data_IF_073927837692
#
_entry.id   IF_073927837692
#
_cell.length_a   1.000
_cell.length_b   1.000
_cell.length_c   1.000
_cell.angle_alpha   90.00
_cell.angle_beta   90.00
_cell.angle_gamma   90.00
#
_symmetry.space_group_name_H-M   'P 1'
#
loop_
_entity.id
_entity.type
_entity.pdbx_description
1 polymer ?
#
# COMPACT_ATOMS: atom_id res chain seq x y z
N UNK A 1 -64.40 22.68 9.44
CA UNK A 1 -63.21 22.32 10.39
C UNK A 1 -62.44 20.94 10.05
N UNK A 2 -62.89 19.69 9.23
CA UNK A 2 -61.82 19.04 8.82
C UNK A 2 -60.68 20.00 8.36
N UNK A 3 -61.12 20.47 7.33
CA UNK A 3 -59.80 20.54 5.80
C UNK A 3 -58.79 21.55 6.63
N UNK A 4 -58.68 22.29 7.91
CA UNK A 4 -57.89 22.52 8.93
C UNK A 4 -57.31 21.56 9.85
N UNK A 5 -58.24 20.53 10.37
CA UNK A 5 -57.05 19.42 10.98
C UNK A 5 -56.69 18.91 9.68
N UNK A 6 -56.62 18.25 8.87
CA UNK A 6 -55.75 17.75 7.34
C UNK A 6 -54.52 18.26 7.12
N UNK A 7 -54.73 20.36 7.08
CA UNK A 7 -53.59 20.77 7.05
C UNK A 7 -52.65 20.45 8.13
N UNK A 8 -52.97 20.35 9.65
CA UNK A 8 -52.24 20.25 10.54
C UNK A 8 -51.32 18.70 10.82
N UNK A 9 -51.89 18.01 10.15
CA UNK A 9 -51.58 16.40 10.03
C UNK A 9 -50.38 16.57 9.01
N UNK A 10 -50.72 17.42 7.81
CA UNK A 10 -49.67 17.33 6.39
C UNK A 10 -48.88 18.29 7.29
N UNK A 11 -48.67 18.97 7.93
CA UNK A 11 -47.34 19.64 8.73
C UNK A 11 -46.73 19.34 10.11
N UNK A 12 -47.40 17.93 10.20
CA UNK A 12 -47.33 17.28 11.54
C UNK A 12 -46.74 15.86 10.61
N UNK A 13 -46.55 15.25 9.09
CA UNK A 13 -45.50 14.76 8.57
C UNK A 13 -43.82 14.79 9.19
N UNK A 14 -43.45 13.32 9.66
CA UNK A 14 -42.02 13.37 10.61
C UNK A 14 -41.42 14.01 9.18
N UNK A 15 -40.46 15.18 8.95
CA UNK A 15 -39.57 15.21 8.24
C UNK A 15 -38.31 14.24 8.65
N UNK A 16 -38.67 13.55 8.51
CA UNK A 16 -37.25 12.44 8.71
C UNK A 16 -37.21 12.58 7.50
N UNK A 17 -36.28 13.97 6.85
CA UNK A 17 -35.71 14.07 5.60
C UNK A 17 -34.29 13.19 6.63
N UNK A 18 -34.27 12.26 5.45
CA UNK A 18 -33.14 11.22 5.49
C UNK A 18 -31.63 12.14 6.06
N UNK A 19 -31.58 12.21 7.57
CA UNK A 19 -30.06 12.89 7.52
C UNK A 19 -29.00 11.77 7.04
N UNK A 20 -28.70 12.41 5.99
CA UNK A 20 -27.54 11.75 5.40
C UNK A 20 -26.47 11.34 6.28
N UNK A 21 -26.16 10.79 6.58
CA UNK A 21 -25.27 10.13 7.56
C UNK A 21 -23.58 10.26 6.65
N UNK A 22 -23.03 10.63 6.94
CA UNK A 22 -21.60 10.53 6.91
C UNK A 22 -20.43 9.51 7.92
N UNK A 23 -19.74 9.10 7.02
CA UNK A 23 -18.86 8.66 7.99
C UNK A 23 -17.28 8.69 7.58
N UNK A 24 -16.35 8.02 8.37
CA UNK A 24 -15.12 8.09 8.04
C UNK A 24 -14.33 6.45 8.59
N UNK A 25 -13.26 6.58 8.14
CA UNK A 25 -12.21 5.44 8.66
C UNK A 25 -10.83 5.40 8.64
N UNK A 26 -10.29 5.36 9.20
CA UNK A 26 -8.39 4.69 9.36
C UNK A 26 -8.18 3.34 8.55
N UNK A 27 -7.62 3.63 7.04
CA UNK A 27 -7.53 3.12 6.32
C UNK A 27 -6.10 2.13 6.61
N UNK A 28 -5.24 3.32 6.95
CA UNK A 28 -4.07 2.75 7.30
C UNK A 28 -4.00 1.47 8.58
N UNK A 29 -4.47 2.08 9.89
CA UNK A 29 -4.97 1.36 11.32
C UNK A 29 -5.66 -0.17 10.45
N UNK A 30 -6.13 0.07 10.13
CA UNK A 30 -6.65 -1.45 9.29
C UNK A 30 -5.71 -2.45 8.84
N UNK A 31 -5.11 -1.75 7.31
CA UNK A 31 -4.09 -2.36 6.72
C UNK A 31 -2.60 -3.20 8.47
N UNK A 32 -2.29 -2.05 9.17
CA UNK A 32 -1.69 -2.22 10.46
C UNK A 32 -2.12 -3.50 10.73
N UNK A 33 -3.48 -3.65 11.07
CA UNK A 33 -4.14 -4.68 11.69
C UNK A 33 -4.38 -5.92 11.63
N UNK A 34 -3.90 -6.68 9.70
CA UNK A 34 -4.71 -7.09 8.98
C UNK A 34 -3.56 -8.15 8.93
N UNK A 35 -3.74 -9.24 9.51
CA UNK A 35 -2.47 -10.34 9.29
C UNK A 35 -2.55 -10.49 7.68
N UNK A 36 -3.25 -10.83 7.01
CA UNK A 36 -2.72 -10.59 5.62
C UNK A 36 -2.05 -9.70 4.60
N UNK A 37 -2.18 -8.54 5.57
CA UNK A 37 -1.39 -7.14 5.07
C UNK A 37 0.00 -7.61 5.49
N UNK A 38 0.12 -8.43 7.02
CA UNK A 38 1.39 -8.51 7.31
C UNK A 38 2.35 -9.29 7.06
N UNK A 39 1.77 -10.69 6.12
CA UNK A 39 1.95 -12.15 5.65
C UNK A 39 2.28 -11.18 4.39
N UNK A 40 1.90 -10.38 3.27
CA UNK A 40 2.59 -9.81 2.43
C UNK A 40 3.19 -8.64 2.60
N UNK A 41 3.71 -8.01 3.98
CA UNK A 41 4.63 -7.38 3.73
C UNK A 41 6.10 -8.03 3.90
N UNK A 42 5.73 -9.24 4.60
CA UNK A 42 6.86 -10.11 5.27
C UNK A 42 7.18 -10.86 3.92
N UNK A 43 6.33 -10.93 2.41
CA UNK A 43 6.76 -11.87 1.77
C UNK A 43 7.43 -10.48 1.09
N UNK A 44 7.21 -9.61 0.92
CA UNK A 44 7.56 -8.71 -0.17
C UNK A 44 9.26 -8.19 0.43
N UNK A 45 9.03 -8.40 1.79
CA UNK A 45 10.65 -8.03 2.53
C UNK A 45 11.65 -9.50 2.02
N UNK A 46 10.71 -10.23 1.76
CA UNK A 46 11.98 -11.34 1.60
C UNK A 46 12.38 -11.17 0.16
N UNK A 47 11.22 -11.00 -0.72
CA UNK A 47 11.68 -10.57 -1.96
C UNK A 47 13.03 -9.80 -2.37
N UNK A 48 12.18 -8.81 -1.70
CA UNK A 48 13.42 -7.54 -1.95
C UNK A 48 14.69 -8.14 -1.25
N UNK A 49 14.78 -9.04 -0.48
CA UNK A 49 16.45 -9.07 0.03
C UNK A 49 16.84 -10.11 -0.89
N UNK A 50 16.54 -10.93 -1.58
CA UNK A 50 16.43 -11.84 -2.56
C UNK A 50 17.39 -10.97 -3.57
N UNK A 51 16.59 -9.64 -4.19
CA UNK A 51 16.97 -9.07 -4.97
C UNK A 51 18.30 -8.14 -4.98
N UNK A 52 18.20 -7.35 -3.54
CA UNK A 52 19.55 -7.20 -3.37
C UNK A 52 20.73 -8.28 -3.03
N UNK A 53 20.31 -9.36 -2.43
CA UNK A 53 21.98 -10.82 -2.73
C UNK A 53 21.91 -10.85 -4.22
N UNK A 54 21.23 -10.68 -5.02
CA UNK A 54 21.33 -11.08 -6.22
C UNK A 54 22.37 -10.15 -6.88
N UNK A 55 21.95 -8.48 -6.95
CA UNK A 55 22.27 -7.74 -7.46
C UNK A 55 23.93 -7.67 -6.44
N UNK A 56 24.13 -7.75 -5.45
CA UNK A 56 25.14 -8.09 -4.83
C UNK A 56 26.59 -8.76 -5.49
N UNK A 57 25.91 -10.06 -5.67
CA UNK A 57 27.03 -11.38 -6.08
C UNK A 57 27.43 -10.72 -7.36
N UNK A 58 26.47 -10.22 -8.52
CA UNK A 58 26.46 -10.26 -9.71
C UNK A 58 28.08 -8.65 -9.64
N UNK A 59 27.30 -7.68 -8.81
CA UNK A 59 28.15 -6.68 -8.29
C UNK A 59 29.61 -7.51 -8.08
N UNK A 60 29.97 -8.51 -7.12
CA UNK A 60 31.15 -8.69 -6.48
C UNK A 60 31.79 -9.83 -7.56
N UNK A 61 30.93 -10.76 -8.63
CA UNK A 61 31.78 -11.06 -9.83
C UNK A 61 32.30 -10.19 -10.66
N UNK A 62 31.16 -9.06 -10.76
CA UNK A 62 31.87 -7.99 -12.24
C UNK A 62 33.41 -7.33 -11.26
N UNK A 63 33.27 -7.04 -10.11
CA UNK A 63 34.50 -6.22 -9.43
C UNK A 63 35.80 -7.39 -9.49
N UNK A 64 35.44 -8.52 -9.26
CA UNK A 64 36.51 -9.89 -9.59
C UNK A 64 37.29 -10.29 -10.29
N UNK A 65 36.38 -9.85 -11.33
CA UNK A 65 37.01 -9.93 -12.62
C UNK A 65 37.58 -9.20 -13.34
N UNK A 66 36.84 -7.68 -13.16
CA UNK A 66 37.98 -6.66 -13.36
C UNK A 66 39.06 -6.46 -12.73
N UNK A 67 39.24 -6.82 -11.45
CA UNK A 67 40.59 -6.50 -10.71
C UNK A 67 41.45 -8.11 -11.05
N UNK A 68 40.65 -8.94 -11.41
CA UNK A 68 41.81 -10.21 -12.39
C UNK A 68 42.14 -9.56 -13.68
N UNK A 69 41.59 -9.21 -14.73
CA UNK A 69 42.03 -8.76 -15.97
C UNK A 69 42.64 -7.58 -15.60
N UNK A 70 42.96 -6.80 -14.79
CA UNK A 70 43.67 -5.57 -14.81
C UNK A 70 45.29 -6.25 -14.36
N UNK A 71 45.06 -7.38 -13.53
CA UNK A 71 46.76 -8.48 -13.53
C UNK A 71 46.85 -8.74 -14.35
N UNK A 72 46.04 -9.55 -15.25
CA UNK A 72 46.44 -10.45 -16.52
C UNK A 72 46.69 -9.60 -17.54
N UNK A 73 46.10 -8.36 -17.64
CA UNK A 73 46.39 -7.87 -19.20
C UNK A 73 47.84 -6.58 -19.28
N UNK A 74 48.35 -7.33 -19.08
CA UNK A 74 49.82 -6.40 -19.95
C UNK A 74 50.38 -6.03 -20.83
N UNK A 75 51.56 -5.93 -21.11
CA UNK A 75 51.72 -5.43 -22.58
C UNK A 75 52.02 -6.65 -23.23
N UNK A 76 52.60 -7.31 -22.12
CA UNK A 76 53.01 -9.02 -23.36
C UNK A 76 51.36 -9.82 -23.13
N UNK A 77 50.26 -9.83 -23.45
CA UNK A 77 48.87 -9.85 -23.59
C UNK A 77 48.47 -9.65 -25.06
N UNK A 78 48.29 -10.52 -25.53
CA UNK A 78 47.64 -10.58 -26.82
C UNK A 78 46.60 -9.86 -27.08
N UNK A 79 46.75 -8.96 -27.85
CA UNK A 79 45.01 -7.77 -28.41
C UNK A 79 44.23 -8.75 -28.17
N UNK A 80 43.29 -9.77 -29.08
CA UNK A 80 42.71 -10.56 -29.20
C UNK A 80 42.11 -11.14 -27.65
N UNK A 81 43.10 -11.24 -26.78
CA UNK A 81 42.79 -11.57 -25.20
C UNK A 81 41.88 -10.55 -24.57
N UNK A 82 42.94 -9.47 -24.41
CA UNK A 82 42.42 -8.10 -24.11
C UNK A 82 41.24 -7.33 -24.45
N UNK A 83 40.57 -7.42 -25.85
CA UNK A 83 39.18 -7.75 -26.48
C UNK A 83 38.09 -8.26 -25.82
N UNK A 84 38.50 -9.73 -25.85
CA UNK A 84 37.50 -10.52 -25.09
C UNK A 84 37.11 -10.24 -23.48
N UNK A 85 38.59 -10.06 -22.93
CA UNK A 85 38.22 -9.67 -21.67
C UNK A 85 37.08 -8.05 -21.51
N UNK A 86 37.41 -7.20 -21.79
CA UNK A 86 36.30 -5.77 -21.98
C UNK A 86 35.53 -6.18 -22.84
N UNK A 87 34.73 -7.32 -23.48
CA UNK A 87 33.77 -7.50 -23.96
C UNK A 87 32.43 -8.42 -23.00
N UNK A 88 33.56 -8.95 -22.20
CA UNK A 88 32.95 -9.83 -20.89
C UNK A 88 32.34 -8.67 -20.02
N UNK A 89 33.79 -7.94 -19.45
CA UNK A 89 33.08 -6.92 -18.65
C UNK A 89 32.03 -6.28 -19.03
N UNK A 90 32.32 -5.55 -20.26
CA UNK A 90 31.33 -4.69 -20.95
C UNK A 90 29.41 -5.49 -20.88
N UNK A 91 29.40 -6.67 -21.03
CA UNK A 91 28.41 -7.75 -20.90
C UNK A 91 28.51 -7.79 -19.76
N UNK A 92 28.92 -8.11 -18.59
CA UNK A 92 28.51 -8.18 -17.43
C UNK A 92 27.85 -6.96 -16.60
N UNK A 93 28.75 -5.59 -17.00
CA UNK A 93 27.77 -4.42 -16.48
C UNK A 93 26.52 -3.96 -16.97
N UNK A 94 26.43 -4.24 -18.57
CA UNK A 94 24.61 -4.18 -19.08
C UNK A 94 23.87 -5.36 -18.51
N UNK A 95 24.25 -6.73 -17.71
CA UNK A 95 23.50 -7.68 -17.06
C UNK A 95 23.46 -7.16 -15.98
N UNK A 96 24.10 -6.40 -15.07
CA UNK A 96 23.92 -5.75 -13.52
C UNK A 96 22.71 -4.67 -13.95
N UNK A 97 22.94 -3.88 -14.76
CA UNK A 97 21.81 -2.64 -15.29
C UNK A 97 20.55 -3.19 -15.78
N UNK A 98 20.78 -4.40 -16.71
CA UNK A 98 19.37 -5.03 -16.89
C UNK A 98 18.75 -5.56 -15.44
N UNK A 99 19.46 -6.31 -14.57
CA UNK A 99 18.76 -6.76 -13.76
C UNK A 99 18.14 -6.00 -12.25
N UNK A 100 19.26 -5.27 -12.42
CA UNK A 100 18.33 -3.62 -11.11
C UNK A 100 17.00 -3.25 -11.65
N UNK A 101 16.79 -3.22 -13.10
CA UNK A 101 15.59 -2.63 -13.83
C UNK A 101 14.77 -3.65 -13.12
N UNK A 102 15.13 -4.85 -13.80
CA UNK A 102 14.17 -5.94 -14.08
C UNK A 102 13.38 -6.42 -12.55
N UNK A 103 14.53 -6.27 -11.59
CA UNK A 103 13.82 -6.71 -9.72
C UNK A 103 13.38 -5.43 -9.64
N UNK A 104 13.27 -4.13 -10.11
CA UNK A 104 12.66 -3.05 -9.37
C UNK A 104 11.08 -3.19 -10.11
N UNK A 105 10.78 -3.15 -11.44
CA UNK A 105 9.59 -3.56 -12.02
C UNK A 105 9.09 -4.99 -11.55
N UNK A 106 10.09 -5.70 -11.35
CA UNK A 106 9.43 -6.77 -10.63
C UNK A 106 8.72 -6.88 -9.41
N UNK A 107 9.39 -6.19 -8.70
CA UNK A 107 9.09 -5.44 -7.34
C UNK A 107 7.98 -4.76 -7.36
N UNK A 108 7.63 -4.10 -7.66
CA UNK A 108 6.49 -2.93 -7.76
C UNK A 108 5.19 -4.21 -8.60
N UNK A 109 5.33 -5.25 -9.36
CA UNK A 109 4.57 -5.72 -9.93
C UNK A 109 4.09 -7.07 -8.89
N UNK A 110 4.93 -7.59 -8.27
CA UNK A 110 4.39 -8.58 -7.22
C UNK A 110 3.68 -7.43 -6.21
N UNK A 111 4.06 -6.46 -5.63
CA UNK A 111 3.40 -5.45 -4.56
C UNK A 111 2.22 -5.35 -5.08
N UNK A 112 1.61 -4.81 -5.96
CA UNK A 112 0.74 -4.71 -6.28
C UNK A 112 -0.14 -5.92 -6.66
N UNK A 113 0.20 -7.05 -7.39
CA UNK A 113 -0.46 -8.41 -7.42
C UNK A 113 -0.63 -8.75 -5.97
N UNK A 114 0.06 -8.74 -5.35
CA UNK A 114 -0.09 -9.38 -3.65
C UNK A 114 -1.13 -8.28 -2.92
N UNK A 115 -0.66 -7.07 -3.01
CA UNK A 115 -1.51 -6.06 -2.17
C UNK A 115 -3.22 -6.53 -2.73
N UNK A 116 -3.15 -6.23 -3.96
CA UNK A 116 -4.70 -6.21 -4.88
C UNK A 116 -5.68 -6.96 -3.94
N UNK A 117 -6.02 -8.14 -3.62
CA UNK A 117 -6.93 -9.37 -3.02
C UNK A 117 -7.05 -8.29 -1.33
N UNK A 118 -5.92 -8.01 -0.89
CA UNK A 118 -5.63 -7.11 0.74
C UNK A 118 -6.77 -5.90 0.44
N UNK A 119 -6.31 -5.08 -0.04
CA UNK A 119 -6.92 -4.07 -0.61
C UNK A 119 -8.62 -4.48 -0.96
N UNK A 120 -8.75 -5.07 -1.92
CA UNK A 120 -10.28 -5.68 -2.02
C UNK A 120 -11.17 -5.88 -0.79
N UNK A 121 -10.39 -7.02 -0.25
CA UNK A 121 -11.04 -7.62 1.02
C UNK A 121 -11.11 -6.36 2.25
N UNK A 122 -10.82 -5.23 1.85
CA UNK A 122 -11.24 -3.66 3.23
C UNK A 122 -12.17 -3.45 2.36
N UNK A 123 -12.48 -3.03 0.88
CA UNK A 123 -13.24 -1.87 0.26
C UNK A 123 -14.60 -3.11 0.54
N UNK A 124 -14.55 -4.50 -0.05
CA UNK A 124 -15.90 -4.99 0.54
C UNK A 124 -16.39 -4.92 1.57
N UNK A 125 -15.74 -4.73 2.85
CA UNK A 125 -15.94 -4.95 4.34
C UNK A 125 -16.73 -3.49 4.39
N UNK A 126 -15.59 -2.23 4.06
CA UNK A 126 -16.32 -0.75 3.50
C UNK A 126 -17.47 -0.25 3.01
N UNK A 127 -18.08 -1.50 2.27
CA UNK A 127 -18.94 -1.18 1.03
C UNK A 127 -20.38 -1.94 2.02
N UNK A 128 -20.03 -2.85 2.80
CA UNK A 128 -20.85 -4.00 3.31
C UNK A 128 -21.58 -2.50 4.55
N UNK A 129 -20.12 -2.16 5.47
CA UNK A 129 -20.64 -1.46 6.55
C UNK A 129 -21.40 -0.03 6.09
N UNK A 130 -20.79 0.78 4.92
CA UNK A 130 -21.77 1.71 4.04
C UNK A 130 -23.21 1.47 4.02
N UNK A 131 -23.82 0.03 3.31
CA UNK A 131 -25.02 -0.42 3.14
C UNK A 131 -25.88 -0.66 4.15
N UNK A 132 -25.44 -0.86 5.31
CA UNK A 132 -26.04 -1.70 6.24
C UNK A 132 -25.84 -0.61 7.75
N UNK A 133 -25.05 0.51 7.58
CA UNK A 133 -25.15 1.86 8.81
C UNK A 133 -26.03 2.75 7.62
N UNK A 134 -26.65 2.70 6.20
CA UNK A 134 -26.65 3.55 5.32
C UNK A 134 -26.30 4.84 5.29
N UNK A 135 -24.82 4.84 5.37
CA UNK A 135 -23.91 5.93 5.04
C UNK A 135 -23.84 6.11 3.45
N UNK A 136 -23.97 7.71 2.87
CA UNK A 136 -23.99 8.48 1.71
C UNK A 136 -22.33 8.25 1.40
N UNK A 137 -21.56 8.19 2.54
CA UNK A 137 -20.16 8.80 2.05
C UNK A 137 -19.20 7.69 3.50
N UNK A 138 -18.23 7.16 2.89
CA UNK A 138 -17.56 6.54 3.92
C UNK A 138 -16.06 6.95 3.08
N UNK A 139 -15.26 7.82 4.16
CA UNK A 139 -14.19 8.81 3.33
C UNK A 139 -13.02 8.08 4.38
N UNK A 140 -11.97 7.39 3.88
CA UNK A 140 -10.31 7.50 4.61
C UNK A 140 -10.15 8.71 5.00
N UNK A 141 -10.01 8.74 6.05
CA UNK A 141 -8.71 10.22 6.91
C UNK A 141 -7.80 10.28 5.91
N UNK A 142 -6.83 9.21 5.88
CA UNK A 142 -5.29 9.66 4.90
C UNK A 142 -5.85 10.25 3.65
N UNK A 143 -6.80 9.41 2.71
CA UNK A 143 -7.14 9.82 1.53
C UNK A 143 -7.37 10.94 1.49
N UNK A 144 -8.49 11.26 2.56
CA UNK A 144 -9.16 13.03 2.31
C UNK A 144 -8.18 13.99 2.58
N UNK A 145 -6.98 13.52 3.43
CA UNK A 145 -6.41 14.67 3.57
C UNK A 145 -5.55 15.43 2.57
N UNK A 146 -4.98 14.15 1.33
CA UNK A 146 -4.42 14.09 0.92
C UNK A 146 -5.05 14.93 -0.80
N UNK A 147 -6.57 14.53 -0.64
CA UNK A 147 -7.38 15.21 -1.73
C UNK A 147 -8.07 16.90 -1.38
N UNK A 148 -7.39 17.16 -0.09
CA UNK A 148 -8.06 18.40 0.43
C UNK A 148 -9.38 18.33 0.56
N UNK A 149 -10.12 17.19 1.71
CA UNK A 149 -10.99 16.77 2.12
C UNK A 149 -10.91 17.09 3.46
N UNK A 150 -11.59 18.26 3.83
CA UNK A 150 -12.12 18.08 5.65
C UNK A 150 -12.99 17.53 5.96
N UNK A 151 -12.42 16.64 7.23
CA UNK A 151 -13.88 15.62 8.29
C UNK A 151 -13.53 16.29 9.03
N UNK A 152 -15.67 16.57 9.41
CA UNK A 152 -15.53 17.27 10.77
C UNK A 152 -16.00 15.53 11.86
N UNK A 153 -15.17 15.27 12.42
CA UNK A 153 -14.97 14.20 13.36
C UNK A 153 -16.52 14.18 14.45
N UNK A 154 -16.85 15.76 14.41
CA UNK A 154 -18.21 15.75 15.38
C UNK A 154 -19.63 15.38 14.84
N UNK A 155 -19.23 15.19 13.49
CA UNK A 155 -20.58 15.12 12.63
C UNK A 155 -20.50 13.66 11.82
N UNK A 156 -19.64 13.39 11.75
CA UNK A 156 -19.26 12.39 11.13
C UNK A 156 -18.54 10.71 11.73
N UNK A 157 -19.18 9.87 11.49
CA UNK A 157 -19.11 8.86 12.32
C UNK A 157 -17.66 7.73 11.95
N UNK A 158 -16.70 7.88 12.73
CA UNK A 158 -15.78 6.89 12.69
C UNK A 158 -16.14 5.13 12.68
N UNK A 159 -15.81 4.50 11.28
CA UNK A 159 -16.14 3.32 10.97
C UNK A 159 -15.44 2.33 10.92
N UNK A 160 -13.70 3.08 11.82
CA UNK A 160 -12.98 1.66 11.53
C UNK A 160 -12.97 0.22 12.26
N UNK A 161 -13.15 0.69 13.75
CA UNK A 161 -13.42 -0.55 14.47
C UNK A 161 -14.73 -1.31 13.74
N UNK A 162 -15.96 -1.28 13.14
CA UNK A 162 -16.84 -1.30 12.51
C UNK A 162 -16.38 -2.65 11.43
N UNK A 163 -15.91 -1.70 10.44
CA UNK A 163 -14.78 -2.29 9.54
C UNK A 163 -13.99 -3.41 10.00
N UNK A 164 -13.08 -2.94 10.30
CA UNK A 164 -12.41 -4.49 11.29
C UNK A 164 -13.01 -5.84 11.95
N UNK A 165 -14.19 -5.39 12.56
CA UNK A 165 -15.00 -6.88 13.52
C UNK A 165 -15.37 -7.04 11.89
N UNK A 166 -15.70 -6.57 10.83
CA UNK A 166 -16.44 -7.47 9.72
C UNK A 166 -15.48 -7.87 8.90
N UNK A 167 -14.32 -7.96 9.20
CA UNK A 167 -12.73 -8.30 8.76
C UNK A 167 -12.55 -8.97 9.52
N UNK A 168 -12.83 -9.59 10.72
CA UNK A 168 -12.59 -11.00 11.57
C UNK A 168 -11.23 -10.30 12.56
N UNK A 169 -11.07 -8.91 12.32
CA UNK A 169 -9.84 -8.48 13.04
C UNK A 169 -10.60 -8.15 14.54
N UNK A 170 -10.27 -8.76 16.02
CA UNK A 170 -9.73 -8.06 16.94
C UNK A 170 -9.40 -7.41 17.20
N UNK A 171 -9.83 -5.79 17.46
CA UNK A 171 -8.85 -5.06 18.10
C UNK A 171 -8.13 -5.56 19.59
N UNK A 172 -7.12 -5.56 18.74
CA UNK A 172 -6.17 -6.07 19.74
C UNK A 172 -5.52 -4.39 20.07
N UNK A 173 -6.03 -3.88 21.21
CA UNK A 173 -6.14 -2.55 21.76
C UNK A 173 -4.69 -1.50 20.81
N UNK A 174 -4.97 -0.96 19.85
CA UNK A 174 -3.97 -0.20 19.69
C UNK A 174 -4.14 1.10 20.44
N UNK A 175 -3.42 1.28 21.55
CA UNK A 175 -2.67 2.28 22.26
C UNK A 175 -2.70 4.15 21.30
N UNK A 176 -4.02 4.77 21.77
CA UNK A 176 -3.85 5.78 21.01
C UNK A 176 -2.51 6.37 20.87
N UNK A 177 -1.54 6.78 19.91
CA UNK A 177 -0.46 7.75 20.16
C UNK A 177 -0.89 8.62 21.13
N UNK A 178 -0.12 9.20 21.73
CA UNK A 178 -0.32 9.82 22.99
C UNK A 178 0.07 11.14 21.87
N UNK A 179 -1.00 12.44 22.26
CA UNK A 179 -0.75 13.76 22.06
C UNK A 179 0.96 14.39 22.35
N UNK A 180 1.19 15.23 21.70
CA UNK A 180 2.85 15.95 22.09
C UNK A 180 1.99 16.82 23.22
N UNK A 181 2.28 16.69 23.87
CA UNK A 181 2.19 17.98 25.19
C UNK A 181 2.92 18.80 24.67
N UNK A 182 2.04 20.10 25.16
CA UNK A 182 2.48 21.47 24.49
C UNK A 182 3.26 22.02 25.65
#
# INVERSE_FOLDING_TARGET
MFKKLLLIVLLAAPLSLCAQKFAHFDYASIMQSMPEAKAVQAELETLYKQYQTELENMQKEFQTKMEKYQKEDTDATPANIRERHNQELQEMYQRLQQAQQDNSENFQKEQQKKMQPVTQKVMDAVNAVAQEGGYVYIIDKNGAQGAGIVINETLSTDVTSTIMKKLGITASTAKPAAAPAK
#
